data_IF_536790073187
#
_entry.id   IF_536790073187
#
_cell.length_a   1.000
_cell.length_b   1.000
_cell.length_c   1.000
_cell.angle_alpha   90.00
_cell.angle_beta   90.00
_cell.angle_gamma   90.00
#
_symmetry.space_group_name_H-M   'P 1'
#
loop_
_entity.id
_entity.type
_entity.pdbx_description
1 polymer ?
#
# COMPACT_ATOMS: atom_id res chain seq x y z
N UNK A 1 12.53 -3.66 13.84
CA UNK A 1 12.82 -3.29 15.35
C UNK A 1 13.83 -3.47 16.33
N UNK A 2 14.39 -5.23 15.91
CA UNK A 2 16.11 -4.49 16.34
C UNK A 2 17.31 -4.01 15.88
N UNK A 3 16.94 -3.11 14.70
CA UNK A 3 18.07 -2.40 14.47
C UNK A 3 18.07 -0.65 14.99
N UNK A 4 16.64 -0.66 15.86
CA UNK A 4 16.65 0.72 16.69
C UNK A 4 17.33 0.08 17.93
N UNK A 5 17.41 -1.33 18.26
CA UNK A 5 18.07 -1.40 19.37
C UNK A 5 19.84 -1.66 19.21
N UNK A 6 19.89 -2.10 17.95
CA UNK A 6 21.25 -2.21 17.82
C UNK A 6 22.05 -0.21 17.66
N UNK A 7 21.46 0.32 17.33
CA UNK A 7 21.48 2.16 17.83
C UNK A 7 21.21 2.34 18.79
N UNK A 8 20.99 1.73 20.21
CA UNK A 8 20.92 2.16 21.05
C UNK A 8 19.68 2.75 21.26
N UNK A 9 18.49 2.63 20.75
CA UNK A 9 17.10 2.88 21.08
C UNK A 9 16.33 2.12 21.72
N UNK A 10 15.95 2.55 22.73
CA UNK A 10 14.62 1.70 23.71
C UNK A 10 13.42 2.32 23.51
N UNK A 11 12.26 1.63 23.21
CA UNK A 11 10.95 1.56 23.70
C UNK A 11 10.73 2.19 24.93
N UNK A 12 10.25 3.71 24.56
CA UNK A 12 10.37 4.66 25.72
C UNK A 12 8.62 5.01 26.20
N UNK A 13 7.84 4.91 25.48
CA UNK A 13 6.79 5.40 25.36
C UNK A 13 5.62 4.94 24.46
N UNK A 14 4.13 4.78 24.65
CA UNK A 14 3.26 4.98 24.12
C UNK A 14 3.05 6.27 23.59
N UNK A 15 2.54 6.06 22.20
CA UNK A 15 2.35 7.57 22.05
C UNK A 15 0.79 7.30 21.02
N UNK A 16 0.14 8.18 20.82
CA UNK A 16 -1.49 8.05 20.13
C UNK A 16 -1.49 6.88 18.72
N UNK A 17 -1.63 6.11 19.10
CA UNK A 17 -1.21 5.27 17.83
C UNK A 17 0.12 4.52 17.06
N UNK A 18 0.98 4.56 17.84
CA UNK A 18 1.95 3.66 18.02
C UNK A 18 2.79 3.89 19.63
N UNK A 19 4.52 3.72 19.03
CA UNK A 19 5.47 3.59 20.08
C UNK A 19 6.79 4.41 19.81
N UNK A 20 6.96 5.08 20.94
CA UNK A 20 8.06 5.92 20.85
C UNK A 20 9.49 5.56 21.38
N UNK A 21 10.64 5.53 20.26
CA UNK A 21 11.77 4.69 20.52
C UNK A 21 12.29 6.43 21.35
N UNK A 22 13.48 6.18 22.33
CA UNK A 22 14.19 6.99 22.78
C UNK A 22 15.66 6.18 22.63
N UNK A 23 17.15 7.14 22.48
CA UNK A 23 18.04 6.68 22.53
C UNK A 23 18.62 6.97 24.26
N UNK A 24 19.11 6.53 24.39
CA UNK A 24 20.33 6.76 25.51
C UNK A 24 21.21 7.72 25.34
N UNK A 25 21.82 8.38 24.17
CA UNK A 25 22.37 9.59 24.02
C UNK A 25 21.75 10.92 24.13
N UNK A 26 21.87 11.76 24.64
CA UNK A 26 21.16 13.24 25.11
C UNK A 26 21.39 13.71 24.04
N UNK A 27 22.11 13.63 22.69
CA UNK A 27 21.74 14.35 21.38
C UNK A 27 21.37 13.53 20.08
N UNK A 28 20.52 12.44 20.80
CA UNK A 28 19.93 11.69 19.33
C UNK A 28 18.48 11.72 19.09
N UNK A 29 18.05 11.76 18.18
CA UNK A 29 16.01 12.33 17.74
C UNK A 29 15.66 10.99 18.53
N UNK A 30 14.55 11.38 18.95
CA UNK A 30 13.53 9.65 19.57
C UNK A 30 13.13 9.99 17.73
N UNK A 31 12.46 8.43 17.75
CA UNK A 31 11.62 7.97 16.38
C UNK A 31 10.26 7.05 17.07
N UNK A 32 9.36 7.65 16.48
CA UNK A 32 8.54 7.16 16.83
C UNK A 32 7.72 6.53 15.63
N UNK A 33 6.97 5.08 15.88
CA UNK A 33 6.68 4.32 15.22
C UNK A 33 5.24 3.83 15.23
N UNK A 34 4.37 4.42 14.24
CA UNK A 34 3.30 3.80 14.28
C UNK A 34 2.60 2.95 13.80
N UNK A 35 0.99 2.62 14.38
CA UNK A 35 0.66 1.08 14.00
C UNK A 35 0.62 1.24 12.62
N UNK A 36 0.12 1.86 12.09
CA UNK A 36 0.29 2.19 10.36
C UNK A 36 1.81 2.29 9.88
N UNK A 37 2.64 1.89 10.39
CA UNK A 37 3.86 2.43 10.29
C UNK A 37 4.22 3.25 9.56
N UNK A 38 3.90 4.35 9.72
CA UNK A 38 4.24 5.63 9.38
C UNK A 38 5.11 5.58 10.92
N UNK A 39 6.93 5.97 10.12
CA UNK A 39 7.77 6.14 11.03
C UNK A 39 8.50 7.66 11.09
N UNK A 40 8.40 8.94 12.32
CA UNK A 40 8.34 10.09 12.30
C UNK A 40 9.92 9.77 12.98
N UNK A 41 10.78 10.59 12.54
CA UNK A 41 11.78 11.12 13.30
C UNK A 41 12.08 12.29 13.67
N UNK A 42 12.20 12.56 15.30
CA UNK A 42 12.37 14.09 15.78
C UNK A 42 13.32 15.15 14.76
N UNK A 43 12.61 15.98 14.43
CA UNK A 43 13.42 17.19 13.87
C UNK A 43 13.65 18.51 14.57
N UNK A 44 13.01 18.46 15.29
CA UNK A 44 13.25 19.33 16.15
C UNK A 44 12.99 18.85 17.71
N UNK A 45 13.54 19.53 18.51
CA UNK A 45 12.92 19.55 19.85
C UNK A 45 13.73 19.33 21.12
N UNK A 46 13.17 19.39 22.40
CA UNK A 46 13.88 19.15 23.58
C UNK A 46 14.80 17.69 24.29
N UNK A 47 15.67 18.28 24.44
CA UNK A 47 16.31 16.90 25.10
C UNK A 47 16.44 17.34 26.90
N UNK A 48 15.82 16.28 27.71
CA UNK A 48 16.13 16.64 28.93
C UNK A 48 17.38 16.17 29.38
N UNK A 49 17.81 17.19 30.00
CA UNK A 49 19.08 17.11 30.26
C UNK A 49 19.26 15.75 31.56
N UNK A 50 20.45 15.29 31.79
CA UNK A 50 20.98 14.65 32.51
C UNK A 50 21.02 15.82 34.08
N UNK A 51 20.53 15.50 35.19
CA UNK A 51 20.39 16.37 36.62
C UNK A 51 21.77 16.92 36.43
N UNK A 52 21.43 18.07 36.11
CA UNK A 52 22.60 19.05 36.21
C UNK A 52 23.26 19.73 37.93
N UNK A 53 24.00 19.45 38.11
CA UNK A 53 24.71 19.94 39.43
C UNK A 53 24.33 21.12 39.83
N UNK A 54 24.21 21.51 40.94
CA UNK A 54 23.81 23.13 41.53
C UNK A 54 25.00 24.13 41.10
N UNK A 55 24.03 24.81 39.99
CA UNK A 55 24.77 25.73 39.31
C UNK A 55 25.36 25.88 37.82
N UNK A 56 24.99 24.83 37.15
CA UNK A 56 24.73 24.93 35.63
C UNK A 56 23.42 25.05 35.22
N UNK A 57 22.55 26.21 34.96
CA UNK A 57 21.44 26.34 34.05
C UNK A 57 21.91 26.59 32.36
N UNK A 58 21.99 25.50 31.81
CA UNK A 58 21.99 25.46 30.22
C UNK A 58 21.20 24.33 29.95
N UNK A 59 20.20 24.60 29.25
CA UNK A 59 19.50 23.89 28.72
C UNK A 59 19.94 24.16 27.49
N UNK A 60 20.49 22.58 26.89
CA UNK A 60 21.06 22.72 25.53
C UNK A 60 19.71 22.57 24.66
N UNK A 61 18.91 23.82 24.23
CA UNK A 61 18.25 23.72 23.12
C UNK A 61 18.92 23.13 21.61
N UNK A 62 19.07 21.96 21.45
CA UNK A 62 19.63 21.27 19.99
C UNK A 62 19.69 22.00 19.04
N UNK A 63 20.14 22.54 18.13
CA UNK A 63 20.10 23.40 17.05
C UNK A 63 19.57 22.13 16.23
N UNK A 64 18.88 22.03 15.16
CA UNK A 64 18.12 21.64 13.79
C UNK A 64 20.16 21.02 13.04
N UNK A 65 20.47 21.82 13.02
CA UNK A 65 21.96 21.62 12.61
C UNK A 65 22.77 20.51 12.93
N UNK A 66 22.60 20.86 14.45
CA UNK A 66 23.41 19.45 15.36
C UNK A 66 22.84 18.22 15.01
N UNK A 67 21.32 18.15 15.42
CA UNK A 67 20.75 16.71 15.26
C UNK A 67 20.28 16.15 14.21
N UNK A 68 20.97 17.33 12.55
CA UNK A 68 21.00 16.61 11.17
C UNK A 68 21.76 15.43 11.12
N UNK A 69 23.12 15.58 11.40
CA UNK A 69 23.36 13.78 10.96
C UNK A 69 23.04 12.75 11.69
N UNK A 70 22.52 12.69 12.62
CA UNK A 70 22.31 11.56 13.91
C UNK A 70 21.12 11.27 12.89
N UNK A 71 20.45 12.57 12.78
CA UNK A 71 18.86 11.95 11.86
C UNK A 71 19.18 11.30 10.56
N UNK A 72 20.01 11.82 9.98
CA UNK A 72 20.25 10.90 8.75
C UNK A 72 20.80 9.55 9.08
N UNK A 73 21.97 9.18 9.99
CA UNK A 73 22.15 8.17 9.87
C UNK A 73 20.61 7.43 10.97
N UNK A 74 20.42 7.96 11.54
CA UNK A 74 18.67 7.29 11.81
C UNK A 74 17.63 6.76 10.80
N UNK A 75 17.95 7.86 9.77
CA UNK A 75 16.81 7.49 8.99
C UNK A 75 17.38 6.31 7.79
N UNK A 76 18.55 6.37 7.53
CA UNK A 76 19.38 5.56 6.76
C UNK A 76 19.30 4.13 7.15
N UNK A 77 19.36 4.07 8.29
CA UNK A 77 19.49 2.53 9.04
C UNK A 77 18.24 1.85 9.19
N UNK A 78 17.00 2.30 9.18
CA UNK A 78 15.80 2.03 9.53
C UNK A 78 15.03 2.08 7.65
N UNK A 79 15.36 2.96 6.79
CA UNK A 79 15.01 2.94 5.54
C UNK A 79 14.62 1.94 4.74
N UNK A 80 15.73 0.87 5.31
CA UNK A 80 14.94 -0.50 4.31
C UNK A 80 13.81 -1.32 5.15
N UNK A 81 13.75 -1.37 6.41
CA UNK A 81 12.46 -1.91 7.08
C UNK A 81 11.26 -0.67 6.95
N UNK A 82 11.58 0.02 6.91
CA UNK A 82 9.63 1.25 6.15
C UNK A 82 9.40 1.04 5.26
N UNK A 83 10.51 0.71 4.40
CA UNK A 83 10.34 0.67 2.95
C UNK A 83 9.77 -1.01 2.52
N UNK A 84 10.02 -2.37 3.30
CA UNK A 84 9.62 -3.67 3.16
C UNK A 84 8.44 -3.55 3.91
N UNK A 85 8.20 -2.98 5.28
CA UNK A 85 7.49 -3.09 5.78
C UNK A 85 5.86 -2.33 4.94
N UNK A 86 6.30 -0.89 4.08
CA UNK A 86 4.93 -0.05 3.49
C UNK A 86 4.84 -0.55 2.24
N UNK A 87 5.29 -1.80 1.95
CA UNK A 87 5.71 -3.13 1.13
C UNK A 87 4.31 -4.02 1.19
N UNK A 88 4.47 -4.27 2.33
CA UNK A 88 3.72 -5.42 2.74
C UNK A 88 2.44 -4.86 3.12
N UNK A 89 2.08 -3.74 3.85
CA UNK A 89 0.94 -3.36 3.82
C UNK A 89 0.61 -2.88 2.41
N UNK A 90 1.20 -2.83 1.48
CA UNK A 90 0.80 -2.35 0.21
C UNK A 90 -0.32 -3.20 -0.32
N UNK A 91 0.97 -4.27 -0.22
CA UNK A 91 0.30 -5.55 -0.59
C UNK A 91 -0.96 -6.58 -0.04
N UNK A 92 -0.87 -6.57 1.30
CA UNK A 92 -1.90 -6.79 1.90
C UNK A 92 -3.59 -5.94 1.61
N UNK A 93 -3.19 -4.76 1.53
CA UNK A 93 -4.51 -4.06 1.61
C UNK A 93 -4.69 -4.10 -0.31
N UNK A 94 -3.74 -4.58 -1.22
CA UNK A 94 -4.23 -4.82 -2.45
C UNK A 94 -5.15 -6.17 -2.34
N UNK A 95 -4.52 -7.31 -1.90
CA UNK A 95 -4.98 -8.57 -1.89
C UNK A 95 -6.54 -8.22 -1.61
N UNK A 96 -6.76 -7.49 -0.01
CA UNK A 96 -7.91 -7.27 0.41
C UNK A 96 -8.47 -6.71 -0.49
N UNK A 97 -8.47 -5.70 -1.24
CA UNK A 97 -9.24 -5.30 -2.08
C UNK A 97 -9.57 -5.96 -3.62
N UNK A 98 -8.23 -6.82 -3.67
CA UNK A 98 -9.03 -7.79 -5.10
C UNK A 98 -9.45 -9.02 -4.88
N UNK A 99 -9.24 -9.77 -3.34
CA UNK A 99 -9.63 -10.76 -2.86
C UNK A 99 -11.63 -10.88 -2.07
N UNK A 100 -11.66 -9.42 -1.46
CA UNK A 100 -12.90 -9.23 -0.90
C UNK A 100 -13.90 -8.33 -2.01
N UNK A 101 -13.26 -7.52 -2.06
CA UNK A 101 -14.04 -6.37 -2.78
C UNK A 101 -14.33 -6.06 -4.50
N UNK A 102 -13.18 -6.80 -4.99
CA UNK A 102 -13.51 -6.97 -6.24
C UNK A 102 -14.75 -7.73 -7.18
N UNK A 103 -14.76 -9.15 -6.44
CA UNK A 103 -15.82 -10.25 -6.74
C UNK A 103 -16.87 -9.48 -6.49
N UNK A 104 -17.30 -8.99 -5.75
CA UNK A 104 -18.61 -8.21 -5.51
C UNK A 104 -18.79 -7.04 -6.48
N UNK A 105 -17.79 -6.57 -6.43
CA UNK A 105 -18.21 -5.74 -7.25
C UNK A 105 -18.54 -6.07 -8.98
N UNK A 106 -17.78 -6.78 -9.47
CA UNK A 106 -18.07 -7.91 -10.93
C UNK A 106 -19.09 -8.39 -10.79
N UNK A 107 -19.73 -8.83 -9.64
CA UNK A 107 -20.96 -9.47 -9.42
C UNK A 107 -21.99 -7.87 -9.55
N UNK A 108 -22.06 -7.05 -8.78
CA UNK A 108 -22.93 -5.66 -9.10
C UNK A 108 -22.70 -5.23 -10.26
N UNK A 109 -21.53 -5.25 -11.36
CA UNK A 109 -21.75 -4.65 -12.60
C UNK A 109 -22.49 -5.40 -13.81
N UNK A 110 -22.20 -6.66 -13.16
CA UNK A 110 -22.86 -7.69 -14.04
C UNK A 110 -24.53 -7.91 -13.48
N UNK A 111 -24.88 -8.11 -12.36
CA UNK A 111 -25.91 -8.15 -11.98
C UNK A 111 -27.18 -6.80 -12.16
N UNK A 112 -26.33 -5.88 -11.75
CA UNK A 112 -27.28 -4.25 -11.50
C UNK A 112 -26.95 -3.49 -12.49
N UNK A 113 -25.76 -3.54 -13.33
CA UNK A 113 -25.21 -2.51 -14.13
C UNK A 113 -24.45 -1.71 -14.08
N UNK A 114 -23.80 -1.86 -12.39
CA UNK A 114 -22.62 -0.80 -11.90
C UNK A 114 -21.41 -0.30 -12.65
N UNK A 115 -20.72 0.76 -12.83
CA UNK A 115 -19.97 0.36 -13.64
C UNK A 115 -18.88 0.18 -12.96
N UNK A 116 -17.79 -0.67 -12.78
CA UNK A 116 -16.27 -0.43 -11.91
C UNK A 116 -15.72 0.51 -12.00
N UNK A 117 -15.89 1.97 -12.91
CA UNK A 117 -15.25 2.76 -12.96
C UNK A 117 -16.04 4.07 -13.36
N UNK A 118 -16.01 5.33 -12.71
CA UNK A 118 -16.81 6.31 -13.00
C UNK A 118 -18.14 6.37 -12.91
N UNK A 119 -18.83 6.79 -13.66
CA UNK A 119 -20.59 7.15 -13.13
C UNK A 119 -21.59 7.18 -14.31
N UNK A 120 -22.71 6.38 -13.77
CA UNK A 120 -23.59 6.26 -15.27
C UNK A 120 -23.87 4.77 -15.08
N UNK A 121 -24.72 3.93 -15.68
CA UNK A 121 -25.68 2.69 -15.39
C UNK A 121 -25.10 1.63 -17.01
N UNK A 122 -24.97 0.93 -16.50
CA UNK A 122 -24.57 -0.22 -17.98
C UNK A 122 -26.14 -0.90 -18.04
N UNK A 123 -27.43 -0.48 -18.92
CA UNK A 123 -28.31 -0.87 -18.95
C UNK A 123 -28.58 -2.87 -19.51
N UNK A 124 -28.05 -3.10 -20.53
CA UNK A 124 -27.61 -3.74 -21.28
C UNK A 124 -26.53 -5.01 -20.61
N UNK A 125 -26.52 -6.10 -20.97
CA UNK A 125 -25.93 -7.47 -20.05
C UNK A 125 -24.72 -6.89 -21.35
N UNK A 126 -24.93 -7.23 -22.52
CA UNK A 126 -23.85 -7.25 -24.05
C UNK A 126 -22.98 -5.62 -23.10
N UNK A 127 -23.13 -4.29 -22.63
CA UNK A 127 -22.49 -3.35 -21.91
C UNK A 127 -21.80 -3.77 -21.17
N UNK A 128 -22.05 -4.47 -20.17
CA UNK A 128 -21.61 -5.13 -18.57
C UNK A 128 -20.66 -6.08 -19.26
N UNK A 129 -20.65 -6.99 -19.85
CA UNK A 129 -19.83 -7.92 -20.60
C UNK A 129 -18.71 -7.17 -21.20
N UNK A 130 -19.00 -6.12 -22.01
CA UNK A 130 -17.98 -5.31 -22.90
C UNK A 130 -17.03 -4.63 -21.81
N UNK A 131 -17.70 -3.67 -20.85
CA UNK A 131 -17.25 -3.19 -19.65
C UNK A 131 -16.04 -4.53 -18.76
N UNK A 132 -16.53 -5.71 -18.80
CA UNK A 132 -15.72 -6.21 -17.71
C UNK A 132 -14.50 -6.87 -18.77
N UNK A 133 -14.22 -7.29 -19.98
CA UNK A 133 -13.43 -6.86 -21.16
C UNK A 133 -12.47 -5.78 -20.81
N UNK A 134 -13.02 -5.17 -20.95
CA UNK A 134 -12.03 -3.64 -21.07
C UNK A 134 -11.75 -3.45 -19.53
N UNK A 135 -11.89 -3.80 -18.91
CA UNK A 135 -11.43 -3.96 -17.32
C UNK A 135 -10.43 -4.81 -17.04
N UNK A 136 -10.73 -5.97 -17.32
CA UNK A 136 -9.26 -7.16 -17.78
C UNK A 136 -8.04 -6.70 -18.72
N UNK A 137 -8.74 -5.96 -20.20
CA UNK A 137 -7.60 -5.80 -21.15
C UNK A 137 -6.84 -4.56 -20.70
N UNK A 138 -7.08 -3.75 -19.87
CA UNK A 138 -6.99 -2.49 -19.24
C UNK A 138 -5.46 -2.14 -17.95
N UNK A 139 -5.39 -3.55 -17.33
CA UNK A 139 -4.66 -3.86 -16.48
C UNK A 139 -3.33 -3.72 -17.00
N UNK A 140 -2.64 -3.48 -16.04
CA UNK A 140 -0.79 -3.04 -16.02
C UNK A 140 -0.28 -4.31 -16.41
N UNK A 141 0.92 -4.47 -16.81
CA UNK A 141 2.01 -5.76 -17.19
C UNK A 141 3.06 -5.83 -16.01
N UNK A 142 2.41 -6.17 -14.87
CA UNK A 142 3.12 -6.58 -13.70
C UNK A 142 2.03 -7.72 -12.71
N UNK A 143 2.95 -8.31 -11.55
CA UNK A 143 2.04 -9.11 -11.03
C UNK A 143 0.81 -8.41 -10.32
N UNK A 144 0.37 -7.47 -10.29
CA UNK A 144 -0.47 -6.84 -9.41
C UNK A 144 -1.85 -7.13 -10.80
N UNK A 145 -1.46 -6.36 -11.94
CA UNK A 145 -2.49 -6.78 -12.66
C UNK A 145 -2.39 -7.42 -13.46
N UNK A 146 -1.90 -9.05 -13.33
CA UNK A 146 -2.23 -10.23 -13.65
C UNK A 146 -3.17 -11.00 -12.63
N UNK A 147 -2.81 -10.48 -11.37
CA UNK A 147 -3.70 -11.03 -10.56
C UNK A 147 -5.16 -10.80 -10.39
N UNK A 148 -5.23 -9.77 -10.96
CA UNK A 148 -6.38 -8.85 -11.43
C UNK A 148 -7.42 -9.45 -12.07
N UNK A 149 -6.15 -9.71 -12.97
CA UNK A 149 -6.68 -10.30 -14.82
C UNK A 149 -7.33 -11.98 -14.26
N UNK A 150 -6.69 -12.67 -13.22
CA UNK A 150 -7.09 -13.73 -12.98
C UNK A 150 -8.24 -13.66 -12.51
N UNK A 151 -8.66 -13.07 -11.38
CA UNK A 151 -9.81 -12.85 -11.01
C UNK A 151 -11.00 -12.41 -12.11
N UNK A 152 -10.93 -11.89 -12.86
CA UNK A 152 -11.87 -11.46 -14.18
C UNK A 152 -12.08 -12.43 -14.95
N UNK A 153 -11.18 -13.08 -14.99
CA UNK A 153 -11.30 -14.62 -15.96
C UNK A 153 -11.71 -15.58 -14.88
N UNK A 154 -11.53 -15.59 -14.16
CA UNK A 154 -12.57 -16.55 -12.93
C UNK A 154 -13.95 -16.20 -13.52
N UNK A 155 -13.92 -14.66 -13.17
CA UNK A 155 -15.83 -14.54 -13.46
C UNK A 155 -16.08 -14.59 -14.63
N UNK A 156 -15.50 -13.94 -15.56
CA UNK A 156 -16.11 -14.70 -17.18
C UNK A 156 -16.18 -15.65 -17.40
N UNK A 157 -15.67 -16.56 -17.27
CA UNK A 157 -15.74 -17.69 -17.66
C UNK A 157 -16.70 -18.56 -16.54
N UNK A 158 -17.04 -18.26 -15.14
CA UNK A 158 -17.87 -19.14 -14.28
C UNK A 158 -19.52 -18.30 -14.77
N UNK A 159 -19.74 -17.08 -14.37
CA UNK A 159 -20.44 -16.46 -14.67
C UNK A 159 -21.56 -16.11 -15.97
N UNK A 160 -20.49 -15.14 -16.92
CA UNK A 160 -20.67 -14.57 -18.47
C UNK A 160 -20.41 -16.00 -19.71
N UNK A 161 -20.22 -16.98 -19.44
CA UNK A 161 -20.00 -17.70 -20.65
C UNK A 161 -21.43 -18.72 -20.25
N UNK A 162 -21.47 -19.02 -18.86
CA UNK A 162 -23.07 -19.97 -18.20
C UNK A 162 -24.12 -18.75 -19.13
N UNK A 163 -23.93 -17.33 -19.45
CA UNK A 163 -25.03 -16.26 -19.88
C UNK A 163 -25.58 -16.37 -20.88
N UNK A 164 -26.38 -16.30 -21.32
CA UNK A 164 -27.20 -16.00 -22.56
C UNK A 164 -26.48 -15.30 -23.44
N UNK A 165 -25.46 -14.31 -22.98
CA UNK A 165 -24.61 -13.17 -24.02
C UNK A 165 -22.78 -14.23 -23.68
N UNK A 166 -22.80 -14.79 -23.72
CA UNK A 166 -21.47 -15.48 -23.75
C UNK A 166 -20.10 -14.60 -24.43
N UNK A 167 -19.07 -14.96 -24.39
CA UNK A 167 -17.74 -14.03 -25.43
C UNK A 167 -17.84 -15.55 -26.32
N UNK A 168 -17.84 -14.95 -27.71
CA UNK A 168 -17.26 -15.23 -28.66
C UNK A 168 -15.73 -15.97 -28.61
N UNK A 169 -15.46 -16.59 -29.86
CA UNK A 169 -13.95 -16.75 -29.80
C UNK A 169 -13.58 -15.97 -30.33
N UNK A 170 -14.10 -14.92 -31.34
CA UNK A 170 -13.52 -13.78 -31.97
C UNK A 170 -13.76 -12.40 -30.70
N UNK A 171 -14.09 -12.21 -30.29
CA UNK A 171 -14.59 -11.24 -29.11
C UNK A 171 -13.32 -11.55 -27.94
N UNK A 172 -12.96 -12.90 -27.79
CA UNK A 172 -11.90 -13.09 -27.02
C UNK A 172 -10.20 -13.06 -27.77
N UNK A 173 -10.66 -13.36 -28.51
CA UNK A 173 -9.29 -12.84 -29.50
C UNK A 173 -9.30 -11.14 -29.77
N UNK A 174 -10.17 -11.06 -29.70
CA UNK A 174 -10.02 -9.30 -29.82
C UNK A 174 -9.55 -8.55 -29.06
N UNK A 175 -10.19 -8.83 -27.64
CA UNK A 175 -10.11 -8.37 -26.20
C UNK A 175 -8.63 -8.95 -26.11
N UNK A 176 -7.97 -9.98 -26.27
CA UNK A 176 -6.58 -10.26 -26.22
C UNK A 176 -5.66 -9.40 -27.16
N UNK A 177 -6.00 -9.23 -28.27
CA UNK A 177 -5.43 -8.13 -28.94
C UNK A 177 -5.46 -6.90 -28.77
N UNK A 178 -6.01 -6.12 -27.96
CA UNK A 178 -6.50 -4.89 -27.36
C UNK A 178 -5.81 -4.72 -25.75
N UNK A 179 -5.36 -5.64 -25.78
CA UNK A 179 -4.58 -5.74 -23.91
C UNK A 179 -3.51 -5.10 -23.92
N UNK A 180 -3.25 -4.38 -22.78
CA UNK A 180 -2.30 -3.28 -22.98
C UNK A 180 -0.64 -4.33 -22.91
N UNK A 181 -1.26 -5.70 -22.36
CA UNK A 181 0.06 -6.68 -21.93
C UNK A 181 0.24 -7.85 -23.49
N UNK A 182 0.74 -7.78 -24.32
CA UNK A 182 0.77 -8.38 -25.20
C UNK A 182 1.18 -9.98 -25.17
N UNK A 183 1.55 -10.53 -24.15
CA UNK A 183 2.04 -12.13 -23.88
C UNK A 183 0.82 -12.51 -23.21
N UNK A 184 -0.24 -11.66 -22.45
CA UNK A 184 -1.55 -11.90 -21.94
C UNK A 184 -2.91 -12.49 -22.71
N UNK A 185 -3.13 -13.43 -22.79
CA UNK A 185 -4.39 -14.62 -23.41
C UNK A 185 -5.23 -14.15 -22.74
N UNK A 186 -6.41 -13.89 -23.18
CA UNK A 186 -7.93 -14.18 -22.53
C UNK A 186 -8.50 -15.54 -22.72
N UNK A 187 -7.85 -16.52 -22.02
CA UNK A 187 -8.10 -17.77 -21.48
C UNK A 187 -9.75 -18.27 -20.65
N UNK A 188 -10.67 -18.77 -21.43
CA UNK A 188 -12.23 -18.69 -20.87
C UNK A 188 -12.59 -20.12 -21.13
#
# INVERSE_FOLDING_TARGET
>A
LERLEVLGYTAAEEVDGGVRYRSERPVSPYVDVFDDGRVEVQEKGWVKPAPVAPGQTMIPVISERKLRPDRIRVMESIAYEVTAWQQALRLETFQQEVDERLPDRLTALWERGEPLYGSGDLPTLRARRDALVAHWASRACNGDGDYVRAVVVRFLRNVVQESEVALTAEEVRAATATSACPDRTLDL
#
